data_IF_076538692324
#
_entry.id   IF_076538692324
#
_cell.length_a   1.000
_cell.length_b   1.000
_cell.length_c   1.000
_cell.angle_alpha   90.00
_cell.angle_beta   90.00
_cell.angle_gamma   90.00
#
_symmetry.space_group_name_H-M   'P 1'
#
loop_
_entity.id
_entity.type
_entity.pdbx_description
1 polymer ?
#
# COMPACT_ATOMS: atom_id res chain seq x y z
N UNK A 1 5.29 -25.18 -13.21
CA UNK A 1 3.80 -24.77 -14.02
C UNK A 1 2.91 -24.60 -13.07
N UNK A 2 2.09 -23.47 -12.94
CA UNK A 2 0.58 -23.86 -12.61
C UNK A 2 -0.31 -24.56 -12.11
N UNK A 3 -0.01 -25.71 -13.20
CA UNK A 3 -1.12 -26.76 -13.27
C UNK A 3 -0.44 -28.05 -12.97
N UNK A 4 1.14 -27.99 -12.47
CA UNK A 4 1.63 -28.62 -11.94
C UNK A 4 1.68 -28.90 -10.69
N UNK A 5 1.33 -27.74 -9.83
CA UNK A 5 1.11 -27.71 -7.71
C UNK A 5 0.58 -28.49 -7.63
N UNK A 6 0.70 -29.61 -6.78
CA UNK A 6 -0.39 -30.69 -6.67
C UNK A 6 -1.52 -30.08 -5.15
N UNK A 7 -2.23 -30.16 -5.56
CA UNK A 7 -3.59 -29.77 -4.34
C UNK A 7 -3.33 -29.96 -2.72
N UNK A 8 -2.73 -31.11 -2.81
CA UNK A 8 -2.26 -31.54 -1.22
C UNK A 8 -0.87 -30.79 -0.41
N UNK A 9 -0.19 -30.18 -1.56
CA UNK A 9 0.83 -28.93 -1.25
C UNK A 9 0.84 -27.62 -0.70
N UNK A 10 -0.86 -27.65 -1.64
CA UNK A 10 -1.57 -26.60 -1.36
C UNK A 10 -2.23 -26.22 -0.21
N UNK A 11 -3.14 -27.18 0.40
CA UNK A 11 -3.45 -27.45 1.49
C UNK A 11 -2.13 -27.63 2.96
N UNK A 12 -1.31 -28.00 2.37
CA UNK A 12 0.59 -28.16 2.97
C UNK A 12 0.51 -26.87 3.28
N UNK A 13 0.85 -26.40 2.60
CA UNK A 13 1.22 -25.13 3.24
C UNK A 13 -0.03 -24.05 4.15
N UNK A 14 -1.34 -24.06 3.91
CA UNK A 14 -2.19 -23.46 4.18
C UNK A 14 -1.81 -23.95 5.65
N UNK A 15 -1.78 -25.38 6.31
CA UNK A 15 -1.47 -26.22 7.51
C UNK A 15 -0.60 -25.12 8.10
N UNK A 16 0.90 -25.32 7.59
CA UNK A 16 2.35 -25.30 8.02
C UNK A 16 2.26 -23.67 8.51
N UNK A 17 1.86 -22.88 8.20
CA UNK A 17 1.10 -21.16 8.77
C UNK A 17 0.14 -21.83 10.23
N UNK A 18 -0.80 -22.42 10.06
CA UNK A 18 -1.18 -22.48 11.26
C UNK A 18 0.13 -23.17 12.51
N UNK A 19 0.17 -24.44 11.76
CA UNK A 19 1.39 -24.90 12.68
C UNK A 19 2.17 -23.86 13.61
N UNK A 20 2.62 -22.98 12.75
CA UNK A 20 3.81 -21.89 12.96
C UNK A 20 2.48 -20.94 13.91
N UNK A 21 1.61 -21.01 14.04
CA UNK A 21 0.82 -20.08 15.24
C UNK A 21 0.20 -21.21 16.74
N UNK A 22 0.10 -21.99 16.46
CA UNK A 22 -0.69 -23.17 17.44
C UNK A 22 0.38 -23.38 18.35
N UNK A 23 -0.30 -23.02 19.43
CA UNK A 23 0.19 -23.10 20.92
C UNK A 23 1.46 -22.21 21.15
N UNK A 24 1.92 -21.46 20.10
CA UNK A 24 2.70 -20.54 20.74
C UNK A 24 2.73 -19.71 21.54
N UNK A 25 1.43 -19.05 22.24
CA UNK A 25 1.17 -18.51 22.99
C UNK A 25 0.07 -18.56 23.65
N UNK A 26 -0.53 -18.66 24.84
CA UNK A 26 -2.11 -19.43 25.43
C UNK A 26 -3.01 -18.03 25.54
N UNK A 27 -2.99 -16.72 24.67
CA UNK A 27 -4.06 -16.21 24.69
C UNK A 27 -4.16 -15.86 23.42
N UNK A 28 -3.73 -17.09 22.33
CA UNK A 28 -4.28 -17.12 21.34
C UNK A 28 -6.00 -17.20 21.10
N UNK A 29 -6.80 -16.37 20.52
CA UNK A 29 -8.28 -16.89 20.60
C UNK A 29 -8.41 -17.67 19.13
N UNK A 30 -8.01 -17.16 18.16
CA UNK A 30 -8.54 -17.95 16.97
C UNK A 30 -6.81 -17.86 15.60
N UNK A 31 -6.80 -18.56 14.84
CA UNK A 31 -5.84 -18.57 13.88
C UNK A 31 -5.95 -18.86 12.57
N UNK A 32 -5.68 -18.86 11.63
CA UNK A 32 -5.79 -18.96 10.17
C UNK A 32 -5.10 -19.11 9.36
N UNK A 33 -4.46 -20.17 8.44
CA UNK A 33 -3.64 -20.12 7.39
C UNK A 33 -4.75 -20.51 6.03
N UNK A 34 -4.31 -19.83 5.23
CA UNK A 34 -4.48 -19.53 3.82
C UNK A 34 -3.29 -19.54 2.64
N UNK A 35 -3.89 -20.53 2.10
CA UNK A 35 -3.09 -20.53 0.56
C UNK A 35 -4.25 -20.18 -0.73
N UNK A 36 -3.47 -19.31 -1.44
CA UNK A 36 -4.73 -18.71 -2.86
C UNK A 36 -3.82 -18.82 -3.52
N UNK A 37 -4.27 -19.23 -5.06
CA UNK A 37 -3.54 -19.45 -6.60
C UNK A 37 -4.55 -18.67 -7.35
N UNK A 38 -4.11 -18.11 -8.40
CA UNK A 38 -5.27 -17.35 -9.44
C UNK A 38 -3.93 -17.72 -10.83
N UNK A 39 -4.47 -18.42 -11.73
CA UNK A 39 -4.00 -17.73 -13.42
C UNK A 39 -5.09 -17.15 -14.27
N UNK A 40 -4.73 -16.28 -14.79
CA UNK A 40 -6.04 -15.91 -15.58
C UNK A 40 -5.45 -15.54 -16.85
N UNK A 41 -6.18 -15.32 -17.68
CA UNK A 41 -6.00 -15.66 -19.09
C UNK A 41 -7.05 -13.98 -19.93
N UNK A 42 -6.65 -13.41 -20.53
CA UNK A 42 -7.25 -12.31 -21.17
C UNK A 42 -6.53 -12.38 -22.88
N UNK A 43 -7.96 -12.47 -23.74
CA UNK A 43 -7.71 -11.93 -25.28
C UNK A 43 -8.81 -11.47 -25.19
N UNK A 44 -8.54 -9.88 -25.95
CA UNK A 44 -8.88 -8.70 -26.40
C UNK A 44 -9.04 -8.36 -28.14
N UNK A 45 -9.71 -8.43 -28.76
CA UNK A 45 -10.74 -7.60 -29.63
C UNK A 45 -10.99 -6.35 -29.63
N UNK A 46 -10.98 -5.42 -30.56
CA UNK A 46 -11.52 -4.45 -30.68
C UNK A 46 -12.06 -3.83 -31.99
N UNK A 47 -13.09 -3.03 -31.85
CA UNK A 47 -13.26 -2.70 -33.92
C UNK A 47 -12.59 -1.31 -34.43
N UNK A 48 -11.34 -1.36 -33.57
CA UNK A 48 -10.56 -0.37 -34.23
C UNK A 48 -9.39 -1.04 -34.74
N UNK A 49 -9.43 -2.65 -34.69
CA UNK A 49 -8.70 -3.57 -35.32
C UNK A 49 -7.41 -3.85 -33.97
N UNK A 50 -7.56 -3.30 -32.89
CA UNK A 50 -6.82 -3.76 -31.89
C UNK A 50 -7.15 -5.24 -31.35
N UNK A 51 -6.27 -6.07 -31.31
CA UNK A 51 -5.84 -7.58 -30.87
C UNK A 51 -4.58 -7.85 -30.21
N UNK A 52 -5.20 -8.23 -28.96
CA UNK A 52 -4.10 -8.60 -27.93
C UNK A 52 -4.43 -9.44 -27.00
N UNK A 53 -3.14 -10.01 -26.21
CA UNK A 53 -3.50 -11.21 -25.03
C UNK A 53 -2.43 -10.93 -23.96
N UNK A 54 -3.08 -11.65 -22.78
CA UNK A 54 -2.21 -11.25 -21.47
C UNK A 54 -2.55 -12.57 -20.83
N UNK A 55 -1.34 -13.06 -19.89
CA UNK A 55 -1.59 -13.97 -18.83
C UNK A 55 -1.14 -13.46 -17.96
N UNK A 56 -1.55 -13.96 -16.72
CA UNK A 56 -1.19 -13.31 -15.51
C UNK A 56 -1.29 -15.03 -14.11
N UNK A 57 -0.22 -15.28 -13.39
CA UNK A 57 -0.45 -15.73 -12.35
C UNK A 57 -0.50 -15.49 -11.23
N UNK A 58 -0.98 -15.79 -9.98
CA UNK A 58 -0.44 -15.25 -8.75
C UNK A 58 -0.72 -16.42 -7.69
N UNK A 59 0.34 -16.03 -6.64
CA UNK A 59 0.52 -16.89 -5.31
C UNK A 59 0.52 -16.31 -4.15
N UNK A 60 -0.40 -16.78 -3.44
CA UNK A 60 -0.57 -15.89 -1.98
C UNK A 60 -0.63 -16.65 -0.58
N UNK A 61 0.23 -16.81 0.51
CA UNK A 61 0.10 -17.53 1.53
C UNK A 61 -0.13 -16.34 2.54
N UNK A 62 -1.31 -16.34 3.27
CA UNK A 62 -1.84 -15.65 4.95
C UNK A 62 -1.94 -16.34 6.21
N UNK A 63 -1.13 -15.82 7.08
CA UNK A 63 -1.97 -16.04 8.19
C UNK A 63 -2.08 -15.17 8.85
N UNK A 64 -3.21 -14.97 9.64
CA UNK A 64 -4.34 -14.48 10.37
C UNK A 64 -3.90 -14.97 12.46
N UNK A 65 -3.92 -13.91 12.86
CA UNK A 65 -4.02 -14.61 13.95
C UNK A 65 -5.00 -13.55 15.36
N UNK A 66 -5.64 -13.89 15.81
CA UNK A 66 -6.26 -13.08 17.53
C UNK A 66 -5.86 -13.72 18.52
N UNK A 67 -5.50 -12.70 19.61
CA UNK A 67 -5.27 -13.35 20.97
C UNK A 67 -5.65 -12.31 21.67
N UNK A 68 -6.10 -12.58 23.15
CA UNK A 68 -6.78 -12.44 24.28
C UNK A 68 -6.00 -10.99 24.55
N UNK A 69 -6.24 -9.57 24.73
CA UNK A 69 -5.77 -9.05 25.32
C UNK A 69 -6.51 -8.42 26.58
N UNK A 70 -5.72 -6.90 27.19
CA UNK A 70 -6.63 -6.93 28.34
C UNK A 70 -8.00 -6.29 28.25
N UNK A 71 -8.86 -6.76 29.63
CA UNK A 71 -10.23 -6.42 29.26
C UNK A 71 -10.67 -7.51 28.38
N UNK A 72 -11.63 -6.43 27.82
CA UNK A 72 -12.15 -7.23 26.63
C UNK A 72 -11.61 -7.16 25.29
N UNK A 73 -10.06 -6.69 25.25
CA UNK A 73 -9.37 -6.30 23.83
C UNK A 73 -8.75 -7.57 23.19
N UNK A 74 -9.17 -7.81 22.16
CA UNK A 74 -8.59 -8.76 20.89
C UNK A 74 -7.91 -8.09 20.16
N UNK A 75 -6.49 -7.91 19.98
CA UNK A 75 -5.96 -7.65 19.27
C UNK A 75 -6.02 -8.54 18.16
N UNK A 76 -5.75 -8.22 16.96
CA UNK A 76 -5.38 -9.00 15.65
C UNK A 76 -4.73 -8.41 14.83
N UNK A 77 -3.67 -9.50 14.03
CA UNK A 77 -2.80 -9.38 12.92
C UNK A 77 -2.62 -10.38 11.78
N UNK A 78 -2.20 -9.88 10.92
CA UNK A 78 -1.63 -10.46 10.12
C UNK A 78 -0.25 -10.55 9.06
N UNK A 79 0.32 -11.27 8.96
CA UNK A 79 0.89 -11.47 7.55
C UNK A 79 0.77 -12.47 6.56
N UNK A 80 1.65 -11.45 5.26
CA UNK A 80 1.40 -12.66 3.88
C UNK A 80 2.79 -12.41 2.90
N UNK A 81 2.95 -12.81 2.17
CA UNK A 81 3.93 -13.04 1.22
C UNK A 81 2.90 -13.18 -0.31
N UNK A 82 2.93 -12.78 -1.51
CA UNK A 82 2.61 -13.04 -2.61
C UNK A 82 3.70 -13.24 -3.70
N UNK A 83 3.48 -13.85 -4.79
CA UNK A 83 4.64 -13.91 -5.83
C UNK A 83 3.50 -14.14 -7.10
N UNK A 84 4.20 -13.86 -8.05
CA UNK A 84 3.74 -14.24 -9.55
C UNK A 84 4.26 -15.34 -10.12
N UNK A 85 5.28 -15.99 -8.88
CA UNK A 85 6.02 -17.56 -9.35
C UNK A 85 5.96 -18.11 -7.98
N UNK A 86 5.18 -19.42 -7.86
CA UNK A 86 5.18 -19.98 -6.83
C UNK A 86 6.75 -20.27 -6.55
N UNK A 87 7.77 -20.75 -6.89
CA UNK A 87 9.13 -20.89 -6.35
C UNK A 87 9.71 -19.36 -5.35
N UNK A 88 8.95 -18.33 -5.94
CA UNK A 88 9.31 -17.08 -5.67
C UNK A 88 8.51 -16.80 -3.88
N UNK A 89 7.41 -17.88 -4.02
CA UNK A 89 6.58 -17.25 -2.65
C UNK A 89 7.58 -17.88 -1.50
N UNK A 90 7.42 -16.99 -0.51
CA UNK A 90 7.77 -17.52 1.06
C UNK A 90 6.94 -18.04 1.78
N UNK A 91 7.52 -19.45 1.75
CA UNK A 91 6.33 -20.71 2.46
C UNK A 91 6.78 -20.73 3.94
N UNK A 92 7.66 -19.91 4.80
CA UNK A 92 7.76 -19.94 6.02
C UNK A 92 7.74 -19.22 6.72
N UNK A 93 7.38 -19.15 7.82
CA UNK A 93 7.65 -17.74 8.99
C UNK A 93 6.72 -16.57 8.52
N UNK A 94 5.70 -17.15 7.67
CA UNK A 94 4.01 -16.24 7.63
C UNK A 94 3.65 -16.44 8.87
N UNK A 95 3.17 -17.12 9.62
CA UNK A 95 2.53 -17.46 11.11
C UNK A 95 3.14 -17.39 12.04
N UNK A 96 4.62 -17.37 12.13
CA UNK A 96 5.68 -16.75 13.05
C UNK A 96 5.40 -15.35 12.98
N UNK A 97 5.60 -14.24 11.75
CA UNK A 97 5.01 -13.10 11.32
C UNK A 97 4.20 -12.32 12.32
N UNK A 98 2.60 -13.60 11.63
CA UNK A 98 1.81 -12.96 12.12
C UNK A 98 1.72 -12.97 13.63
N UNK A 99 2.34 -14.31 14.49
CA UNK A 99 2.04 -13.85 16.07
C UNK A 99 3.30 -13.11 16.59
N UNK A 100 3.96 -12.50 16.14
CA UNK A 100 5.04 -11.54 16.29
C UNK A 100 4.24 -10.29 16.44
N UNK A 101 3.40 -9.96 15.53
CA UNK A 101 3.10 -8.96 14.95
C UNK A 101 1.67 -8.72 16.22
N UNK A 102 1.20 -9.42 16.39
CA UNK A 102 -0.15 -9.21 16.88
C UNK A 102 0.23 -9.17 18.78
N UNK A 103 1.60 -9.88 19.03
CA UNK A 103 2.23 -9.56 20.32
C UNK A 103 2.33 -8.39 20.36
N UNK A 104 3.08 -7.62 19.68
CA UNK A 104 3.51 -6.36 19.41
C UNK A 104 2.28 -5.90 20.15
N UNK A 105 0.84 -5.34 19.88
CA UNK A 105 -0.08 -4.89 20.13
C UNK A 105 -0.77 -5.21 21.13
N UNK A 106 0.03 -6.15 22.26
CA UNK A 106 -0.73 -5.71 23.70
C UNK A 106 0.27 -4.63 24.61
N UNK A 107 -1.09 -3.94 25.18
CA UNK A 107 -0.70 -2.84 26.04
C UNK A 107 -1.03 -1.75 25.44
N UNK A 108 -1.68 -1.77 23.89
CA UNK A 108 -1.91 -0.72 22.82
C UNK A 108 -2.85 0.68 23.69
N UNK A 109 -2.43 1.54 23.85
CA UNK A 109 -3.08 2.72 24.63
C UNK A 109 -2.67 4.32 23.30
N UNK A 110 -4.19 5.18 24.67
CA UNK A 110 -3.85 6.65 23.87
C UNK A 110 -2.12 6.69 24.20
N UNK A 111 -2.07 8.29 23.23
CA UNK A 111 -1.01 9.04 23.88
C UNK A 111 -1.93 10.43 23.90
N UNK A 112 -1.05 11.64 23.82
CA UNK A 112 -1.27 12.87 23.58
C UNK A 112 -1.47 13.49 22.13
N UNK A 113 -2.34 14.41 22.44
CA UNK A 113 -2.49 14.86 20.93
C UNK A 113 -1.43 15.65 20.66
N UNK A 114 -0.94 16.01 19.38
CA UNK A 114 -0.10 16.66 19.33
C UNK A 114 0.51 16.34 17.57
N UNK A 115 1.22 16.88 17.46
CA UNK A 115 2.24 16.98 15.91
C UNK A 115 3.16 16.29 16.64
N UNK A 116 3.53 14.98 15.33
CA UNK A 116 4.44 14.15 15.72
C UNK A 116 5.18 13.94 14.26
N UNK A 117 6.46 13.76 14.19
CA UNK A 117 7.34 12.86 12.69
C UNK A 117 6.25 11.70 12.79
N UNK A 118 5.86 11.60 11.54
CA UNK A 118 5.61 9.98 11.85
C UNK A 118 6.24 9.02 10.14
N UNK A 119 6.07 7.96 10.85
CA UNK A 119 6.79 6.66 10.09
C UNK A 119 5.48 5.51 9.27
N UNK A 120 5.50 5.97 8.09
CA UNK A 120 4.95 4.82 7.83
C UNK A 120 5.26 3.41 7.61
N UNK A 121 4.87 2.26 7.33
CA UNK A 121 5.35 1.15 7.11
C UNK A 121 5.81 0.57 5.74
N UNK A 122 6.03 0.29 4.61
CA UNK A 122 5.71 -0.15 3.31
C UNK A 122 4.76 -1.17 3.28
N UNK A 123 3.96 -1.57 3.98
CA UNK A 123 2.87 -2.48 4.06
C UNK A 123 1.48 -1.20 4.15
N UNK A 124 1.60 -0.37 4.59
CA UNK A 124 0.26 0.75 4.97
C UNK A 124 0.63 1.93 3.47
N UNK A 125 1.89 2.62 3.33
CA UNK A 125 2.43 3.80 3.02
C UNK A 125 1.35 3.61 1.08
N UNK A 126 0.92 2.81 0.51
CA UNK A 126 0.19 2.85 -0.01
C UNK A 126 -1.32 3.61 -0.14
N UNK A 127 -1.36 3.40 1.44
CA UNK A 127 -3.23 4.23 1.94
C UNK A 127 -3.22 5.62 1.73
N UNK A 128 -1.74 5.93 2.03
CA UNK A 128 -1.63 7.32 1.38
C UNK A 128 -1.56 7.97 0.32
N UNK A 129 -0.80 7.46 -0.14
CA UNK A 129 -0.86 7.33 -1.97
C UNK A 129 -2.12 7.14 -2.54
N UNK A 130 -3.03 6.38 -2.40
CA UNK A 130 -4.08 5.91 -2.89
C UNK A 130 -5.38 6.71 -3.47
N UNK A 131 -5.42 8.10 -2.46
CA UNK A 131 -6.27 9.08 -2.73
C UNK A 131 -5.87 9.97 -3.61
N UNK A 132 -4.19 10.12 -3.35
CA UNK A 132 -3.43 10.80 -4.66
C UNK A 132 -3.95 10.39 -5.92
N UNK A 133 -3.34 8.99 -6.68
CA UNK A 133 -3.98 8.25 -7.45
C UNK A 133 -5.33 8.74 -7.88
N UNK A 134 -5.96 8.36 -6.47
CA UNK A 134 -7.75 8.30 -7.34
C UNK A 134 -8.32 9.68 -8.06
N UNK A 135 -7.81 10.54 -6.99
CA UNK A 135 -7.57 11.95 -7.42
C UNK A 135 -7.21 12.52 -9.02
N UNK A 136 -6.47 11.44 -9.76
CA UNK A 136 -5.80 11.80 -11.19
C UNK A 136 -6.57 11.08 -12.34
N UNK A 137 -7.80 10.62 -11.87
CA UNK A 137 -8.51 9.61 -12.46
C UNK A 137 -9.44 10.41 -13.34
N UNK A 138 -9.95 10.27 -15.13
CA UNK A 138 -10.76 11.17 -15.97
C UNK A 138 -11.60 11.09 -14.92
N UNK A 139 -12.23 10.12 -14.67
CA UNK A 139 -14.07 10.68 -13.90
C UNK A 139 -13.79 11.48 -12.80
N UNK A 140 -12.86 12.07 -11.99
CA UNK A 140 -12.98 12.74 -10.79
C UNK A 140 -12.62 13.77 -11.55
N UNK A 141 -11.52 13.79 -12.70
CA UNK A 141 -11.19 15.45 -13.52
C UNK A 141 -12.93 15.78 -14.06
N UNK A 142 -13.51 15.25 -15.06
CA UNK A 142 -14.76 15.25 -15.41
C UNK A 142 -16.09 15.78 -14.33
N UNK A 143 -15.95 15.08 -13.60
CA UNK A 143 -17.13 15.78 -12.13
C UNK A 143 -16.56 16.52 -11.49
N UNK A 144 -15.09 17.01 -11.37
CA UNK A 144 -14.90 18.59 -10.65
C UNK A 144 -14.37 18.08 -9.09
N UNK A 145 -14.49 16.66 -9.18
CA UNK A 145 -14.35 15.72 -7.67
C UNK A 145 -12.73 15.43 -7.71
N UNK A 146 -12.28 16.45 -7.52
CA UNK A 146 -10.48 16.47 -7.69
C UNK A 146 -9.95 17.14 -7.11
N UNK A 147 -9.40 16.91 -5.86
CA UNK A 147 -8.42 18.56 -5.38
C UNK A 147 -6.96 18.44 -6.22
N UNK A 148 -7.07 17.57 -7.17
CA UNK A 148 -5.74 17.90 -8.39
C UNK A 148 -6.12 18.24 -9.50
N UNK A 149 -7.70 18.73 -9.78
CA UNK A 149 -7.79 19.41 -10.85
C UNK A 149 -7.30 20.51 -10.85
N UNK A 150 -6.82 20.79 -12.31
CA UNK A 150 -6.78 22.12 -12.97
C UNK A 150 -4.71 22.02 -12.69
N UNK A 151 -4.40 20.91 -12.24
CA UNK A 151 -2.74 21.10 -11.66
C UNK A 151 -1.87 20.58 -12.30
N UNK A 152 -1.87 19.98 -13.19
CA UNK A 152 -0.99 20.01 -14.31
C UNK A 152 -0.04 20.47 -14.99
N UNK A 153 0.94 20.20 -14.81
CA UNK A 153 2.35 20.70 -15.40
C UNK A 153 2.45 21.58 -13.96
N UNK A 154 2.15 21.60 -12.82
CA UNK A 154 1.86 22.75 -11.76
C UNK A 154 3.18 21.78 -10.24
N UNK A 155 3.62 22.47 -9.45
CA UNK A 155 4.08 21.73 -8.76
C UNK A 155 3.48 21.61 -7.50
N UNK A 156 2.82 20.53 -6.95
CA UNK A 156 1.68 20.08 -6.13
C UNK A 156 1.87 19.73 -4.56
N UNK A 157 3.24 18.64 -5.04
CA UNK A 157 3.53 17.75 -3.71
C UNK A 157 5.14 18.57 -3.48
N UNK A 158 5.97 17.52 -2.63
CA UNK A 158 6.97 18.47 -2.32
C UNK A 158 8.22 17.76 -3.33
N UNK A 159 9.30 18.36 -3.30
CA UNK A 159 10.45 18.34 -4.96
C UNK A 159 11.12 16.71 -4.53
N UNK A 160 11.03 16.41 -3.52
CA UNK A 160 12.00 15.05 -3.27
C UNK A 160 10.32 13.95 -3.35
N UNK A 161 9.26 14.22 -3.98
CA UNK A 161 8.23 13.42 -4.36
C UNK A 161 8.25 12.87 -6.10
N UNK A 162 8.93 12.11 -6.41
CA UNK A 162 9.06 11.27 -7.85
C UNK A 162 7.98 10.10 -8.21
N UNK A 163 7.20 9.89 -8.40
CA UNK A 163 6.12 8.60 -8.62
C UNK A 163 6.04 8.77 -10.45
N UNK A 164 6.57 7.09 -10.56
CA UNK A 164 5.83 6.81 -11.70
C UNK A 164 5.40 5.79 -12.40
N UNK A 165 5.04 5.57 -13.23
CA UNK A 165 4.41 3.72 -13.71
C UNK A 165 5.08 3.20 -14.78
N UNK A 166 5.58 2.03 -14.15
CA UNK A 166 6.71 1.39 -14.92
C UNK A 166 5.81 -0.03 -15.21
N UNK A 167 5.06 0.39 -16.12
CA UNK A 167 4.50 -0.80 -16.35
C UNK A 167 5.31 -2.31 -17.29
N UNK A 168 6.28 -1.85 -17.92
CA UNK A 168 7.06 -2.78 -18.28
C UNK A 168 8.45 -3.52 -17.41
N UNK A 169 8.03 -3.62 -16.15
CA UNK A 169 9.39 -4.16 -15.12
C UNK A 169 9.04 -5.72 -15.20
N UNK A 170 9.76 -6.10 -16.01
CA UNK A 170 10.04 -7.32 -16.05
C UNK A 170 9.64 -8.52 -14.87
N UNK A 171 9.00 -9.10 -14.25
CA UNK A 171 8.82 -10.03 -13.75
C UNK A 171 7.88 -9.77 -12.59
N UNK A 172 7.05 -8.54 -12.43
CA UNK A 172 6.70 -7.80 -11.48
C UNK A 172 5.06 -7.61 -11.89
N UNK A 173 4.50 -8.09 -10.48
CA UNK A 173 3.05 -8.14 -10.51
C UNK A 173 2.69 -6.45 -11.25
N UNK A 174 1.53 -6.83 -11.81
CA UNK A 174 0.79 -5.52 -12.60
C UNK A 174 1.43 -5.22 -13.89
N UNK A 175 2.55 -5.91 -14.22
CA UNK A 175 3.29 -5.83 -15.66
C UNK A 175 2.25 -6.29 -16.98
N UNK A 176 1.95 -4.85 -17.74
CA UNK A 176 1.08 -5.23 -18.79
C UNK A 176 1.48 -4.42 -20.05
N UNK A 177 1.32 -5.01 -21.24
CA UNK A 177 1.86 -4.28 -22.60
C UNK A 177 0.68 -3.25 -23.36
N UNK A 178 -0.92 -3.64 -22.23
CA UNK A 178 -1.74 -2.57 -22.87
C UNK A 178 -3.00 -2.45 -21.70
N UNK A 179 -3.85 -1.34 -21.78
CA UNK A 179 -4.43 -1.43 -20.21
C UNK A 179 -6.38 -2.16 -21.01
N UNK A 180 -7.31 -1.74 -20.40
CA UNK A 180 -8.83 -2.42 -20.57
C UNK A 180 -9.21 -1.66 -21.72
N UNK A 181 -8.85 -0.74 -22.47
CA UNK A 181 -8.91 -0.18 -23.41
C UNK A 181 -8.41 -0.62 -24.77
N UNK A 182 -7.35 -1.12 -24.64
CA UNK A 182 -6.33 -1.80 -25.40
C UNK A 182 -5.19 -0.55 -25.54
N UNK A 183 -5.07 0.75 -25.09
CA UNK A 183 -4.49 1.10 -25.04
C UNK A 183 -3.27 0.93 -24.54
N UNK A 184 -1.89 1.19 -25.34
CA UNK A 184 -0.26 0.12 -25.60
C UNK A 184 0.04 1.41 -24.08
N UNK A 185 0.39 0.56 -23.56
CA UNK A 185 1.37 1.12 -21.60
C UNK A 185 2.90 1.26 -22.35
N UNK A 186 3.04 2.73 -21.35
CA UNK A 186 4.74 3.42 -21.77
C UNK A 186 5.27 4.11 -20.43
N UNK A 187 6.20 3.58 -20.04
CA UNK A 187 6.57 4.07 -18.79
C UNK A 187 6.64 5.78 -18.70
N UNK A 188 5.95 6.21 -17.51
CA UNK A 188 5.50 8.08 -17.58
C UNK A 188 5.69 8.44 -15.89
N UNK A 189 6.00 9.03 -15.87
CA UNK A 189 6.17 10.27 -15.00
C UNK A 189 4.43 10.47 -14.46
N UNK A 190 4.03 10.32 -12.89
CA UNK A 190 2.78 10.85 -12.47
C UNK A 190 3.18 11.99 -12.14
N UNK A 191 4.10 11.77 -10.83
CA UNK A 191 4.95 13.20 -10.19
C UNK A 191 6.22 12.94 -10.54
N UNK A 192 7.21 13.86 -11.50
CA UNK A 192 8.29 14.59 -11.19
C UNK A 192 8.78 15.76 -10.61
N UNK A 193 9.73 15.34 -9.38
CA UNK A 193 9.94 16.50 -8.52
C UNK A 193 8.72 17.11 -7.89
N UNK A 194 7.62 16.36 -7.70
CA UNK A 194 6.28 17.59 -6.92
C UNK A 194 5.70 17.65 -8.26
N UNK A 195 5.98 17.86 -9.12
CA UNK A 195 5.46 18.71 -10.38
C UNK A 195 4.34 17.35 -11.14
N UNK A 196 3.26 17.60 -11.05
CA UNK A 196 2.13 16.77 -11.70
C UNK A 196 2.05 16.49 -13.29
N UNK A 197 2.65 15.12 -14.09
CA UNK A 197 2.95 15.19 -15.15
C UNK A 197 1.97 14.66 -16.01
N UNK A 198 0.83 13.88 -15.42
CA UNK A 198 -0.23 12.78 -15.60
C UNK A 198 -1.55 12.40 -15.06
N UNK A 199 -2.52 12.76 -15.80
CA UNK A 199 -3.86 12.44 -15.20
C UNK A 199 -4.18 11.28 -15.80
N UNK A 200 -4.88 10.30 -15.30
CA UNK A 200 -5.17 9.31 -16.26
C UNK A 200 -6.68 8.71 -16.76
N UNK A 201 -6.81 9.93 -17.91
CA UNK A 201 -7.73 9.81 -18.93
C UNK A 201 -8.14 8.86 -19.71
N UNK A 202 -9.14 7.81 -19.39
CA UNK A 202 -9.78 6.88 -20.33
C UNK A 202 -10.77 7.64 -21.85
N UNK A 203 -11.36 6.58 -22.66
CA UNK A 203 -11.81 7.19 -24.21
C UNK A 203 -12.87 7.69 -23.10
N UNK A 204 -13.74 7.08 -22.32
CA UNK A 204 -15.14 7.70 -22.28
C UNK A 204 -15.04 9.29 -21.86
N UNK A 205 -14.08 9.31 -20.45
CA UNK A 205 -13.64 11.15 -20.33
C UNK A 205 -13.30 11.62 -20.52
N UNK A 206 -12.38 11.17 -21.90
CA UNK A 206 -11.46 12.05 -22.92
C UNK A 206 -12.61 12.62 -23.80
N UNK A 207 -13.81 12.04 -24.16
CA UNK A 207 -14.49 12.57 -24.84
C UNK A 207 -15.24 13.32 -24.77
N UNK A 208 -15.88 13.16 -23.45
CA UNK A 208 -16.52 14.36 -22.04
C UNK A 208 -15.63 15.53 -22.31
N UNK A 209 -15.20 15.28 -21.82
CA UNK A 209 -13.81 16.64 -21.66
C UNK A 209 -12.92 17.12 -23.09
N UNK A 210 -13.45 16.58 -24.27
CA UNK A 210 -12.56 17.28 -25.15
C UNK A 210 -11.21 17.23 -25.62
N UNK A 211 -10.63 16.08 -24.57
CA UNK A 211 -9.23 16.33 -24.77
C UNK A 211 -8.39 14.78 -25.01
N UNK A 212 -7.48 14.72 -25.12
CA UNK A 212 -6.80 13.39 -25.67
C UNK A 212 -6.56 12.59 -24.43
N UNK A 213 -6.98 10.95 -24.71
CA UNK A 213 -6.88 10.40 -23.48
C UNK A 213 -5.82 9.65 -23.32
N UNK A 214 -5.33 9.65 -22.18
CA UNK A 214 -3.36 8.82 -22.22
C UNK A 214 -3.86 7.73 -21.56
N UNK A 215 -3.93 7.04 -20.41
CA UNK A 215 -3.81 5.61 -20.18
C UNK A 215 -5.22 5.80 -19.13
N UNK A 216 -6.26 4.47 -18.99
CA UNK A 216 -7.14 4.44 -18.11
C UNK A 216 -6.74 4.26 -16.33
N UNK A 217 -5.62 3.84 -16.27
CA UNK A 217 -5.15 3.21 -15.09
C UNK A 217 -3.43 3.04 -14.96
N UNK A 218 -3.04 3.46 -13.11
CA UNK A 218 -1.14 3.02 -13.65
C UNK A 218 -1.00 1.27 -13.94
N UNK A 219 -0.51 1.05 -14.29
CA UNK A 219 0.04 -0.43 -14.34
C UNK A 219 1.24 -0.77 -13.02
N UNK A 220 2.37 -0.24 -12.77
CA UNK A 220 3.28 0.11 -11.46
C UNK A 220 3.75 0.91 -11.33
N UNK A 221 2.98 1.54 -9.69
CA UNK A 221 3.37 2.30 -9.39
C UNK A 221 5.00 2.14 -8.49
N UNK A 222 5.81 2.95 -9.05
CA UNK A 222 7.22 3.33 -8.11
C UNK A 222 7.54 4.42 -7.77
N UNK A 223 8.09 4.52 -7.05
CA UNK A 223 8.62 6.12 -6.46
C UNK A 223 9.83 5.71 -5.46
N UNK A 224 10.41 7.06 -6.52
CA UNK A 224 11.88 7.31 -5.77
C UNK A 224 12.52 7.23 -4.26
N UNK A 225 13.07 6.15 -4.08
CA UNK A 225 13.56 5.61 -2.33
C UNK A 225 15.12 6.39 -2.12
N UNK A 226 14.97 5.94 -0.80
CA UNK A 226 16.33 6.75 -0.26
C UNK A 226 16.91 5.36 0.32
N UNK A 227 17.68 5.74 1.41
CA UNK A 227 19.05 4.67 2.00
C UNK A 227 18.69 3.97 3.07
N UNK A 228 17.63 3.97 4.10
CA UNK A 228 17.08 3.57 5.02
C UNK A 228 15.83 2.60 5.02
N UNK A 229 16.16 1.38 5.34
CA UNK A 229 14.53 0.76 5.81
C UNK A 229 13.54 1.64 7.00
N UNK A 230 13.05 0.99 6.98
CA UNK A 230 11.40 1.51 8.20
C UNK A 230 12.45 1.51 9.24
N UNK A 231 13.16 0.64 10.04
CA UNK A 231 14.28 0.30 11.09
C UNK A 231 15.09 1.99 11.13
N UNK A 232 15.66 2.06 9.72
CA UNK A 232 16.67 3.35 9.76
C UNK A 232 15.77 5.04 9.68
N UNK A 233 14.46 4.42 9.16
CA UNK A 233 14.09 5.60 9.27
C UNK A 233 13.24 6.35 10.95
N UNK A 234 12.92 5.04 12.01
CA UNK A 234 12.77 5.07 13.07
C UNK A 234 13.90 5.48 14.10
N UNK A 235 14.74 4.94 13.77
CA UNK A 235 16.29 5.25 14.28
C UNK A 235 16.64 6.59 14.21
N UNK A 236 16.27 7.34 13.24
CA UNK A 236 16.47 8.57 12.99
C UNK A 236 15.77 10.01 13.56
N UNK A 237 14.41 9.42 14.20
CA UNK A 237 14.18 10.32 15.06
C UNK A 237 14.20 10.04 16.36
N UNK A 238 14.22 11.49 17.39
CA UNK A 238 14.02 11.90 18.38
C UNK A 238 12.75 11.29 19.34
N UNK A 239 11.77 11.48 18.21
CA UNK A 239 10.06 11.31 18.81
C UNK A 239 9.59 11.49 17.91
N UNK A 240 8.89 10.49 17.92
CA UNK A 240 7.81 10.34 16.49
C UNK A 240 6.43 9.02 16.76
N UNK A 241 5.92 8.72 15.86
CA UNK A 241 4.66 7.61 15.92
C UNK A 241 5.39 6.93 14.40
N UNK A 242 5.39 5.34 14.42
CA UNK A 242 5.64 4.33 13.61
C UNK A 242 3.96 3.75 13.45
N UNK A 243 3.58 4.13 12.27
CA UNK A 243 2.04 3.48 12.01
C UNK A 243 2.29 2.21 11.09
N UNK A 244 1.38 1.18 11.59
CA UNK A 244 1.72 0.10 11.30
C UNK A 244 0.41 -0.70 10.50
N UNK A 245 -0.95 0.23 10.87
CA UNK A 245 -1.97 0.43 10.23
C UNK A 245 -2.94 1.33 10.25
N UNK A 246 -4.16 1.13 9.37
CA UNK A 246 -5.15 1.95 9.22
C UNK A 246 -6.05 1.52 9.41
N UNK A 247 -7.42 2.11 10.28
CA UNK A 247 -8.44 1.85 10.73
C UNK A 247 -9.39 2.29 10.41
N UNK A 248 -10.31 2.15 9.28
CA UNK A 248 -11.11 3.14 8.76
C UNK A 248 -10.69 4.29 8.31
N UNK A 249 -11.98 5.56 8.40
CA UNK A 249 -12.03 6.91 8.10
C UNK A 249 -11.99 6.91 6.17
N UNK A 250 -11.56 8.10 5.95
CA UNK A 250 -11.76 8.84 4.45
C UNK A 250 -10.95 9.92 4.54
N UNK A 251 -10.83 10.00 2.68
CA UNK A 251 -10.54 11.18 2.50
C UNK A 251 -11.12 11.95 1.33
N UNK A 252 -11.46 13.21 1.65
CA UNK A 252 -12.65 14.00 0.70
C UNK A 252 -11.68 14.51 -0.61
N UNK A 253 -12.35 13.54 -1.61
CA UNK A 253 -11.80 13.35 -2.88
C UNK A 253 -11.60 14.74 -3.43
N UNK A 254 -12.99 16.02 -3.32
CA UNK A 254 -12.57 17.63 -3.78
C UNK A 254 -11.60 18.01 -3.11
N UNK A 255 -11.18 17.72 -1.40
CA UNK A 255 -10.51 18.92 -0.89
C UNK A 255 -9.03 18.08 -0.46
N UNK A 256 -9.10 17.09 -0.87
CA UNK A 256 -8.07 16.46 0.05
C UNK A 256 -7.87 16.46 1.37
N UNK A 257 -9.05 16.42 2.45
CA UNK A 257 -8.57 16.61 3.59
C UNK A 257 -9.28 14.83 4.14
N UNK A 258 -8.33 14.59 5.06
CA UNK A 258 -8.65 13.38 5.13
C UNK A 258 -8.41 13.22 7.19
N UNK A 259 -8.75 11.30 7.59
CA UNK A 259 -9.10 11.26 8.86
C UNK A 259 -9.07 9.90 8.37
N UNK A 260 -7.87 9.39 9.47
CA UNK A 260 -7.51 7.86 9.39
C UNK A 260 -7.14 7.64 10.64
N UNK A 261 -8.56 6.37 11.47
CA UNK A 261 -7.49 5.74 12.67
C UNK A 261 -6.42 4.67 12.10
N UNK A 262 -5.78 4.95 13.31
CA UNK A 262 -4.24 4.01 13.28
C UNK A 262 -3.67 3.54 14.34
N UNK A 263 -3.08 2.25 14.47
CA UNK A 263 -2.48 1.59 15.22
C UNK A 263 -0.99 1.78 14.99
N UNK A 264 -0.12 1.50 15.84
CA UNK A 264 1.53 1.48 15.64
C UNK A 264 1.96 1.44 17.12
N UNK A 265 3.53 2.53 17.09
CA UNK A 265 3.79 2.40 18.09
C UNK A 265 4.35 4.27 18.26
N UNK A 266 4.60 4.65 19.19
CA UNK A 266 4.98 5.69 19.98
C UNK A 266 6.87 5.27 19.38
N UNK A 267 7.71 6.48 19.19
CA UNK A 267 9.08 6.73 18.90
C UNK A 267 9.57 7.17 19.80
N UNK A 268 10.67 6.60 20.95
CA UNK A 268 11.82 7.80 21.80
C UNK A 268 13.25 7.45 21.11
N UNK A 269 13.78 8.13 21.16
CA UNK A 269 15.19 8.08 21.12
C UNK A 269 15.66 6.85 19.91
N UNK A 270 15.26 6.78 19.00
CA UNK A 270 15.14 6.18 17.69
C UNK A 270 14.59 4.47 17.65
N UNK A 271 13.61 4.43 18.73
CA UNK A 271 13.39 2.83 19.35
C UNK A 271 12.10 3.15 18.99
N UNK A 272 11.10 1.96 18.75
CA UNK A 272 9.52 1.99 18.78
C UNK A 272 9.50 1.68 21.05
N UNK A 273 8.86 2.29 21.27
CA UNK A 273 8.09 2.02 22.84
C UNK A 273 6.90 1.69 22.80
N UNK A 274 6.09 2.47 23.24
CA UNK A 274 4.62 1.71 23.43
C UNK A 274 3.45 1.83 22.42
N UNK A 275 3.03 0.53 22.49
CA UNK A 275 2.20 0.50 20.95
C UNK A 275 1.22 1.21 21.37
N UNK A 276 0.18 2.53 20.78
CA UNK A 276 -1.06 2.46 20.41
C UNK A 276 -2.37 2.16 19.44
N UNK A 277 -2.86 2.54 19.41
CA UNK A 277 -4.06 2.42 19.05
C UNK A 277 -5.80 3.50 19.73
N UNK A 278 -6.23 3.42 18.91
CA UNK A 278 -7.52 4.74 18.79
C UNK A 278 -7.20 6.00 19.00
N UNK A 279 -6.61 6.31 17.79
CA UNK A 279 -5.98 7.61 17.62
C UNK A 279 -6.56 7.50 16.41
N UNK A 280 -6.54 8.99 16.00
CA UNK A 280 -6.41 9.76 14.51
C UNK A 280 -5.59 10.35 13.88
N UNK A 281 -4.69 10.25 13.03
CA UNK A 281 -4.05 11.07 12.03
C UNK A 281 -4.91 12.13 11.10
N UNK A 282 -4.95 13.23 11.02
CA UNK A 282 -5.56 14.27 10.24
C UNK A 282 -5.07 15.40 9.25
N UNK A 283 -5.20 15.31 8.12
CA UNK A 283 -4.84 16.60 7.35
C UNK A 283 -5.31 16.81 6.49
N UNK A 284 -4.32 17.35 5.07
CA UNK A 284 -4.89 17.44 4.27
C UNK A 284 -3.67 16.96 3.08
N UNK A 285 -4.56 16.15 2.19
CA UNK A 285 -3.47 15.16 1.43
C UNK A 285 -2.01 15.86 0.86
N UNK A 286 -2.54 17.16 -0.08
CA UNK A 286 -1.38 18.04 -0.52
C UNK A 286 -0.25 18.26 0.83
N UNK A 287 -0.77 18.80 1.92
CA UNK A 287 0.32 19.06 2.85
C UNK A 287 0.75 18.52 3.58
N UNK A 288 0.27 17.16 4.05
CA UNK A 288 0.79 15.77 4.09
C UNK A 288 2.06 15.02 3.29
N UNK A 289 2.02 15.20 1.70
CA UNK A 289 2.77 14.89 0.64
C UNK A 289 4.10 16.12 0.82
N UNK A 290 3.47 17.59 1.04
CA UNK A 290 4.99 18.38 0.98
C UNK A 290 5.68 18.60 2.15
N UNK A 291 4.88 17.66 3.19
CA UNK A 291 6.00 17.46 4.41
C UNK A 291 6.68 15.91 4.14
N UNK A 292 6.70 15.55 3.24
CA UNK A 292 7.62 14.06 3.47
C UNK A 292 8.70 14.44 3.34
N UNK A 293 9.50 13.44 4.57
CA UNK A 293 11.19 14.40 4.63
C UNK A 293 11.98 13.38 4.10
N UNK A 294 11.75 11.75 4.26
CA UNK A 294 12.27 10.90 3.30
C UNK A 294 11.83 9.92 3.47
N UNK A 295 11.67 8.45 1.71
CA UNK A 295 11.43 7.32 1.72
C UNK A 295 12.39 6.42 2.04
N UNK A 296 11.98 5.53 2.48
CA UNK A 296 12.90 4.31 2.50
C UNK A 296 13.33 4.08 1.38
N UNK A 297 14.00 2.37 1.24
CA UNK A 297 14.39 1.70 0.58
C UNK A 297 13.58 -0.09 0.56
N UNK A 298 12.95 0.30 1.03
CA UNK A 298 12.47 -1.40 1.67
C UNK A 298 10.79 -1.58 0.54
N UNK A 299 11.15 -1.16 -0.63
CA UNK A 299 9.78 -1.61 -1.49
C UNK A 299 8.79 -3.15 -0.95
N UNK A 300 8.20 -2.77 -1.62
CA UNK A 300 7.50 -4.77 -1.48
C UNK A 300 7.38 -4.92 -3.26
N UNK A 301 8.92 -6.03 -3.39
CA UNK A 301 8.06 -6.38 -5.05
C UNK A 301 7.05 -7.13 -5.40
N UNK A 302 6.57 -7.63 -4.30
CA UNK A 302 5.07 -8.61 -4.53
C UNK A 302 3.79 -7.63 -4.49
N UNK A 303 3.87 -6.11 -5.00
CA UNK A 303 3.04 -5.28 -5.19
C UNK A 303 3.38 -4.50 -6.54
N UNK A 304 1.85 -4.38 -7.09
CA UNK A 304 2.43 -3.25 -7.95
C UNK A 304 2.15 -1.66 -7.51
N UNK A 305 1.92 -1.79 -6.37
CA UNK A 305 2.45 -0.29 -5.37
C UNK A 305 4.01 -0.39 -4.81
N UNK A 306 4.51 -0.23 -5.43
CA UNK A 306 6.18 -0.18 -5.55
C UNK A 306 6.77 0.97 -4.43
N UNK A 307 5.81 1.52 -3.32
CA UNK A 307 6.08 2.35 -1.90
C UNK A 307 7.08 1.69 -1.24
N UNK A 308 7.72 2.61 -0.82
CA UNK A 308 8.69 1.88 0.51
C UNK A 308 8.08 2.65 1.74
N UNK A 309 8.34 2.37 3.37
CA UNK A 309 8.08 2.90 4.15
C UNK A 309 8.28 4.90 4.04
N UNK A 310 7.45 5.55 4.18
CA UNK A 310 7.80 6.58 4.39
C UNK A 310 7.76 7.86 5.48
N UNK A 311 8.49 8.81 5.54
CA UNK A 311 8.71 9.76 7.21
C UNK A 311 8.55 10.84 6.69
N UNK A 312 7.24 11.02 7.15
CA UNK A 312 6.35 12.77 7.28
C UNK A 312 6.68 13.60 8.27
N UNK A 313 6.91 14.85 8.62
CA UNK A 313 6.77 15.86 9.62
C UNK A 313 5.89 16.54 9.76
N UNK A 314 5.81 16.93 10.69
CA UNK A 314 4.44 18.03 11.33
C UNK A 314 3.46 17.66 11.05
N UNK A 315 3.07 16.05 11.50
CA UNK A 315 1.76 15.25 10.90
C UNK A 315 0.91 15.94 12.20
N UNK A 316 -0.30 16.36 12.23
CA UNK A 316 -1.21 16.42 13.44
C UNK A 316 -2.00 14.68 13.55
N UNK A 317 -1.86 14.32 15.11
CA UNK A 317 -2.60 13.63 15.42
C UNK A 317 -3.14 13.78 16.44
N UNK A 318 -4.67 12.78 16.74
CA UNK A 318 -5.64 13.25 17.92
C UNK A 318 -6.03 12.17 18.90
N UNK A 319 -5.45 11.97 20.15
CA UNK A 319 -5.78 10.78 20.95
C UNK A 319 -6.26 11.48 22.45
N UNK A 320 -5.15 11.00 23.33
CA UNK A 320 -5.87 12.07 24.78
C UNK A 320 -6.21 13.18 24.51
#
# INVERSE_FOLDING_TARGET
>A
SFDSINPDDKVGLAMKVCEEIYGKDKRIISSNGSYGDEKSFKYMVASNGFEGESANSSFTLVGNVSIKGEGDARPESYWYDSSIYYNELQKDGIGTKSIERVLQKLGQQKIASGKYAMVVDNMNSSRLLSPVIGALYGSAIQQKNSFLLDKQDKLVLGSNVTIKDEPHLVKAEGARYFDNEGVATTPRAIFNEGVLNTYFIDTYNANKMQVKSTISSPSILTMQHGMKDVNGLVASLEKGILVTGFNGGNCNSTTGDFSYGIEGFHIENGKTTQPISEMNVTGNMITLWNNLSEAGNDIRKSSSWRIPSLLFKDVDFSGL
#
